data_IF_861655289293
#
_entry.id   IF_861655289293
#
_cell.length_a   1.000
_cell.length_b   1.000
_cell.length_c   1.000
_cell.angle_alpha   90.00
_cell.angle_beta   90.00
_cell.angle_gamma   90.00
#
_symmetry.space_group_name_H-M   'P 1'
#
loop_
_entity.id
_entity.type
_entity.pdbx_description
1 polymer ?
#
# COMPACT_ATOMS: atom_id res chain seq x y z
N UNK A 1 17.62 -17.35 -2.82
CA UNK A 1 18.88 -16.13 -2.60
C UNK A 1 18.47 -14.66 -3.06
N UNK A 2 17.95 -14.49 -4.19
CA UNK A 2 17.05 -12.72 -4.61
C UNK A 2 16.48 -12.58 -3.63
N UNK A 3 14.78 -13.40 -3.06
CA UNK A 3 13.94 -13.15 -2.50
C UNK A 3 14.89 -13.12 -1.11
N UNK A 4 15.28 -13.38 -0.31
CA UNK A 4 15.89 -13.65 0.50
C UNK A 4 16.55 -12.28 1.17
N UNK A 5 17.33 -11.74 0.16
CA UNK A 5 18.37 -11.22 0.25
C UNK A 5 17.12 -9.88 0.67
N UNK A 6 16.37 -9.80 -0.48
CA UNK A 6 15.43 -8.67 -0.41
C UNK A 6 14.09 -8.43 0.83
N UNK A 7 13.91 -10.01 1.01
CA UNK A 7 13.35 -10.07 2.93
C UNK A 7 14.66 -9.52 3.88
N UNK A 8 15.78 -10.06 3.80
CA UNK A 8 16.48 -8.87 4.89
C UNK A 8 17.07 -7.96 5.04
N UNK A 9 16.84 -7.34 3.48
CA UNK A 9 17.04 -5.57 3.41
C UNK A 9 15.71 -5.65 4.03
N UNK A 10 14.34 -5.63 3.73
CA UNK A 10 13.27 -4.81 4.51
C UNK A 10 13.35 -5.09 5.94
N UNK A 11 13.38 -6.56 6.68
CA UNK A 11 13.03 -6.90 7.79
C UNK A 11 14.12 -5.48 8.91
N UNK A 12 15.56 -5.18 8.17
CA UNK A 12 16.51 -4.21 8.61
C UNK A 12 15.91 -2.94 8.67
N UNK A 13 15.28 -1.92 7.51
CA UNK A 13 14.34 -1.10 7.74
C UNK A 13 13.26 -1.33 8.61
N UNK A 14 12.75 -2.62 8.73
CA UNK A 14 11.60 -2.51 9.96
C UNK A 14 11.97 -2.25 11.55
N UNK A 15 13.18 -2.78 11.55
CA UNK A 15 14.07 -3.28 12.85
C UNK A 15 14.33 -1.88 13.08
N UNK A 16 14.91 -0.84 11.95
CA UNK A 16 15.52 0.54 12.43
C UNK A 16 13.94 1.18 12.88
N UNK A 17 12.66 1.00 12.35
CA UNK A 17 11.14 1.57 13.13
C UNK A 17 10.96 1.14 14.25
N UNK A 18 11.17 -0.42 14.73
CA UNK A 18 11.28 -1.03 16.45
C UNK A 18 12.34 0.09 16.89
N UNK A 19 13.39 -0.05 16.85
CA UNK A 19 14.43 0.61 17.15
C UNK A 19 14.50 1.90 17.70
N UNK A 20 13.51 2.44 16.90
CA UNK A 20 13.60 4.16 17.03
C UNK A 20 11.41 4.58 17.79
N UNK A 21 11.41 3.10 18.31
CA UNK A 21 10.08 3.15 19.43
C UNK A 21 9.01 2.91 18.47
N UNK A 22 8.92 2.55 17.31
CA UNK A 22 7.55 1.84 16.61
C UNK A 22 7.32 0.35 17.64
N UNK A 23 6.48 0.35 18.15
CA UNK A 23 5.80 -0.77 18.87
C UNK A 23 5.40 -1.46 18.05
N UNK A 24 4.01 -0.86 16.85
CA UNK A 24 3.26 -1.86 16.85
C UNK A 24 2.89 -1.42 15.58
N UNK A 25 2.74 -2.10 14.59
CA UNK A 25 2.10 -1.40 13.35
C UNK A 25 0.66 -2.49 12.60
N UNK A 26 -0.64 -1.61 12.67
CA UNK A 26 -2.09 -2.36 12.37
C UNK A 26 -1.86 -2.71 11.50
N UNK A 27 -2.05 -2.06 10.50
CA UNK A 27 -2.13 -2.41 9.26
C UNK A 27 -0.79 -1.44 8.29
N UNK A 28 0.00 -2.40 7.52
CA UNK A 28 1.02 -2.41 6.63
C UNK A 28 0.14 -1.95 5.01
N UNK A 29 0.14 -0.82 4.03
CA UNK A 29 -0.36 -0.51 2.63
C UNK A 29 1.10 -0.81 2.22
N UNK A 30 0.67 -1.58 0.79
CA UNK A 30 2.32 -2.05 0.45
C UNK A 30 1.92 -2.40 -1.02
N UNK A 31 3.01 -2.27 -1.99
CA UNK A 31 3.11 -1.82 -3.24
C UNK A 31 3.20 -3.61 -3.98
N UNK A 32 3.30 -3.98 -3.11
CA UNK A 32 3.37 -5.95 -3.22
C UNK A 32 4.65 -6.22 -3.86
N UNK A 33 5.44 -5.72 -3.04
CA UNK A 33 7.09 -5.88 -3.01
C UNK A 33 7.26 -7.47 -2.69
N UNK A 34 8.36 -8.07 -3.52
CA UNK A 34 8.46 -9.04 -2.95
C UNK A 34 9.31 -9.48 -2.01
N UNK A 35 8.73 -10.61 -0.89
CA UNK A 35 9.77 -10.45 0.57
C UNK A 35 9.54 -9.26 1.50
N UNK A 36 8.51 -8.30 1.06
CA UNK A 36 8.08 -7.33 2.06
C UNK A 36 7.19 -7.89 2.96
N UNK A 37 6.05 -8.66 2.52
CA UNK A 37 5.05 -9.50 3.66
C UNK A 37 5.89 -9.98 4.43
N UNK A 38 6.89 -10.79 3.97
CA UNK A 38 7.71 -11.91 4.94
C UNK A 38 8.36 -10.89 5.98
N UNK A 39 9.34 -10.13 5.64
CA UNK A 39 9.90 -9.19 6.18
C UNK A 39 8.86 -8.22 7.78
N UNK A 40 7.60 -8.01 7.26
CA UNK A 40 6.63 -7.25 7.77
C UNK A 40 6.28 -8.23 9.20
N UNK A 41 6.08 -9.45 8.88
CA UNK A 41 5.38 -10.23 10.01
C UNK A 41 6.31 -10.82 10.56
N UNK A 42 8.01 -10.74 10.29
CA UNK A 42 8.86 -11.04 11.02
C UNK A 42 9.23 -10.49 11.67
N UNK A 43 8.96 -8.80 11.67
CA UNK A 43 9.48 -7.73 12.47
C UNK A 43 8.36 -6.94 13.50
N UNK A 44 6.52 -7.31 13.07
CA UNK A 44 5.56 -6.84 13.15
C UNK A 44 4.46 -8.20 12.64
N UNK A 45 4.33 -9.03 14.02
CA UNK A 45 3.83 -10.44 13.40
C UNK A 45 2.33 -10.34 13.31
N UNK A 46 1.70 -9.34 13.95
CA UNK A 46 0.27 -9.01 13.93
C UNK A 46 -0.52 -8.43 12.67
N UNK A 47 0.39 -7.47 12.32
CA UNK A 47 0.16 -6.56 11.08
C UNK A 47 -0.75 -6.70 10.17
N UNK A 48 -1.71 -6.60 9.35
CA UNK A 48 -2.48 -7.29 8.44
C UNK A 48 -2.13 -6.37 7.03
N UNK A 49 -2.02 -6.95 6.37
CA UNK A 49 -1.34 -6.08 4.97
C UNK A 49 -2.52 -6.10 4.03
N UNK A 50 -2.11 -4.70 3.56
CA UNK A 50 -2.92 -4.55 2.45
C UNK A 50 -1.77 -4.16 1.31
N UNK A 51 -2.87 -4.89 -0.16
CA UNK A 51 -1.39 -4.43 -1.02
C UNK A 51 -2.36 -3.30 -1.80
N UNK A 52 -1.57 -2.17 -2.54
CA UNK A 52 -2.36 -1.38 -3.12
C UNK A 52 -2.89 -1.54 -4.01
N UNK A 53 -4.63 -1.32 -4.19
CA UNK A 53 -5.40 -1.39 -5.11
C UNK A 53 -4.80 -0.61 -6.64
N UNK A 54 -4.35 0.39 -6.34
CA UNK A 54 -4.11 1.35 -7.73
C UNK A 54 -2.80 0.45 -8.45
N UNK A 55 -1.95 0.42 -7.61
CA UNK A 55 -0.85 -0.46 -8.34
C UNK A 55 -0.83 -1.98 -9.02
N UNK A 56 -2.49 -3.01 -8.13
CA UNK A 56 -2.79 -4.09 -9.06
C UNK A 56 -3.68 -3.37 -10.12
N UNK A 57 -3.89 -2.56 -9.73
CA UNK A 57 -4.61 -1.92 -11.40
C UNK A 57 -4.17 -1.38 -12.54
N UNK A 58 -2.85 -0.38 -11.97
CA UNK A 58 -1.95 -0.42 -13.15
C UNK A 58 -0.97 -1.40 -13.61
N UNK A 59 -0.58 -2.39 -12.64
CA UNK A 59 0.05 -3.78 -13.49
C UNK A 59 -1.10 -4.75 -14.49
N UNK A 60 -2.01 -4.44 -13.84
CA UNK A 60 -3.46 -4.81 -14.66
C UNK A 60 -3.66 -4.51 -16.07
N UNK A 61 -3.46 -2.92 -16.50
CA UNK A 61 -3.89 -2.22 -17.10
C UNK A 61 -2.59 -1.92 -18.26
N UNK A 62 -1.31 -2.16 -18.23
CA UNK A 62 -0.46 -1.91 -18.27
C UNK A 62 0.01 -2.51 -19.89
N UNK A 63 -0.36 -3.58 -20.35
CA UNK A 63 0.11 -4.20 -21.81
C UNK A 63 -1.38 -4.28 -22.39
N UNK A 64 -2.91 -3.68 -21.93
CA UNK A 64 -3.93 -3.96 -22.46
C UNK A 64 -4.56 -2.69 -24.16
N UNK A 65 -5.34 -3.33 -24.61
CA UNK A 65 -5.23 -2.34 -25.91
C UNK A 65 -6.86 -2.26 -25.57
N UNK A 66 -7.50 -2.05 -24.53
CA UNK A 66 -8.68 -1.97 -24.23
C UNK A 66 -8.81 -1.56 -22.67
N UNK A 67 -8.48 -0.56 -22.36
CA UNK A 67 -7.76 -0.47 -21.08
C UNK A 67 -8.93 0.21 -20.64
N UNK A 68 -10.14 1.17 -21.26
CA UNK A 68 -10.90 1.71 -20.56
C UNK A 68 -11.82 0.92 -19.94
N UNK A 69 -12.51 -0.34 -20.74
CA UNK A 69 -13.72 -1.26 -20.76
C UNK A 69 -12.82 -1.96 -19.65
N UNK A 70 -11.90 -2.30 -19.60
CA UNK A 70 -10.58 -3.06 -18.65
C UNK A 70 -11.37 -2.79 -17.10
N UNK A 71 -10.87 -1.50 -17.03
CA UNK A 71 -10.96 -0.79 -16.07
C UNK A 71 -12.05 -1.07 -15.54
N UNK A 72 -13.00 -0.60 -16.69
CA UNK A 72 -14.30 0.13 -15.93
C UNK A 72 -15.15 -1.85 -15.41
N UNK A 73 -14.97 -2.58 -15.69
CA UNK A 73 -15.14 -3.97 -15.36
C UNK A 73 -14.51 -4.40 -13.99
N UNK A 74 -12.85 -4.19 -13.85
CA UNK A 74 -12.62 -3.83 -12.51
C UNK A 74 -12.84 -3.27 -11.38
N UNK A 75 -13.73 -2.30 -11.98
CA UNK A 75 -14.24 -1.39 -11.22
C UNK A 75 -15.33 -1.74 -10.07
N UNK A 76 -15.84 -2.78 -10.94
CA UNK A 76 -16.96 -3.53 -10.07
C UNK A 76 -16.28 -4.47 -9.09
N UNK A 77 -15.24 -4.72 -9.42
CA UNK A 77 -14.64 -5.54 -8.25
C UNK A 77 -14.13 -5.14 -7.12
N UNK A 78 -13.40 -3.59 -7.08
CA UNK A 78 -12.55 -2.89 -6.20
C UNK A 78 -13.43 -1.71 -5.51
N UNK A 79 -14.59 -1.49 -6.13
CA UNK A 79 -15.63 -0.53 -5.78
C UNK A 79 -17.17 -1.28 -5.07
N UNK A 80 -16.63 -2.48 -4.76
CA UNK A 80 -18.18 -3.44 -4.42
C UNK A 80 -18.44 -2.96 -2.87
N UNK A 81 -19.45 -3.40 -2.29
CA UNK A 81 -19.54 -2.97 -1.09
C UNK A 81 -19.35 -3.64 -0.10
N UNK A 82 -18.81 -5.26 -0.68
CA UNK A 82 -18.03 -6.61 0.72
C UNK A 82 -17.24 -6.55 -0.59
N UNK A 83 -16.68 -8.05 0.56
CA UNK A 83 -16.12 -9.29 -0.44
C UNK A 83 -16.52 -9.91 -0.81
N UNK A 84 -17.31 -10.65 -0.77
CA UNK A 84 -18.23 -11.43 -1.76
C UNK A 84 -19.14 -11.06 -2.68
N UNK A 85 -19.08 -9.77 -3.01
CA UNK A 85 -20.16 -9.03 -4.04
C UNK A 85 -18.58 -9.09 -4.74
N UNK A 86 -17.66 -8.74 -4.46
CA UNK A 86 -16.21 -8.21 -5.14
C UNK A 86 -15.80 -9.30 -5.65
N UNK A 87 -15.68 -10.80 -5.40
CA UNK A 87 -15.71 -12.13 -5.60
C UNK A 87 -16.65 -12.41 -6.72
N UNK A 88 -17.28 -12.00 -6.54
CA UNK A 88 -18.95 -12.30 -7.79
C UNK A 88 -18.27 -11.47 -9.23
N UNK A 89 -17.88 -10.45 -8.56
CA UNK A 89 -17.01 -9.44 -10.25
C UNK A 89 -16.37 -10.23 -10.66
N UNK A 90 -15.13 -10.43 -9.71
CA UNK A 90 -13.94 -10.86 -10.42
C UNK A 90 -14.17 -12.38 -10.57
N UNK A 91 -15.22 -12.96 -10.56
CA UNK A 91 -15.28 -14.37 -11.63
C UNK A 91 -16.26 -13.50 -12.95
N UNK A 92 -17.07 -12.89 -12.71
CA UNK A 92 -18.03 -12.21 -14.31
C UNK A 92 -16.49 -11.36 -14.42
N UNK A 93 -15.48 -10.78 -14.61
CA UNK A 93 -14.29 -10.44 -15.14
C UNK A 93 -13.58 -11.28 -15.80
N UNK A 94 -13.07 -12.60 -14.88
CA UNK A 94 -12.41 -13.58 -15.29
C UNK A 94 -12.81 -14.35 -16.32
N UNK A 95 -14.54 -14.64 -16.51
CA UNK A 95 -14.95 -15.45 -17.76
C UNK A 95 -14.84 -14.45 -18.99
N UNK A 96 -15.09 -12.94 -18.73
CA UNK A 96 -15.23 -11.94 -19.55
C UNK A 96 -14.12 -11.77 -20.43
N UNK A 97 -13.14 -11.80 -19.71
CA UNK A 97 -11.48 -11.71 -20.03
C UNK A 97 -10.28 -12.78 -20.31
N UNK A 98 -11.11 -14.21 -20.14
CA UNK A 98 -10.50 -15.44 -20.21
C UNK A 98 -9.11 -15.65 -21.32
N UNK A 99 -9.98 -15.33 -22.50
CA UNK A 99 -9.66 -15.50 -24.33
C UNK A 99 -8.34 -14.46 -24.24
N UNK A 100 -8.77 -13.27 -23.63
CA UNK A 100 -7.75 -12.26 -23.87
C UNK A 100 -6.74 -11.74 -23.17
N UNK A 101 -6.90 -11.95 -21.79
CA UNK A 101 -5.51 -11.47 -20.35
C UNK A 101 -5.92 -12.32 -19.70
N UNK A 102 -5.62 -13.64 -19.56
CA UNK A 102 -5.75 -14.66 -18.59
C UNK A 102 -5.18 -14.05 -17.10
N UNK A 103 -4.06 -13.96 -17.85
CA UNK A 103 -2.63 -13.50 -16.49
C UNK A 103 -3.28 -12.61 -15.42
N UNK A 104 -4.60 -11.36 -16.26
CA UNK A 104 -5.10 -10.66 -15.21
C UNK A 104 -5.93 -11.12 -13.76
N UNK A 105 -6.40 -11.75 -14.40
CA UNK A 105 -7.61 -12.76 -13.27
C UNK A 105 -6.28 -13.68 -12.77
N UNK A 106 -6.10 -13.79 -12.96
CA UNK A 106 -5.12 -14.95 -12.42
C UNK A 106 -4.13 -14.12 -10.63
N UNK A 107 -3.51 -12.88 -11.71
CA UNK A 107 -3.00 -12.22 -10.36
C UNK A 107 -4.16 -11.50 -9.33
N UNK A 108 -5.37 -11.40 -9.85
CA UNK A 108 -6.17 -10.98 -8.51
C UNK A 108 -6.12 -12.18 -8.01
N UNK A 109 -6.56 -12.92 -8.58
CA UNK A 109 -6.86 -14.50 -7.33
C UNK A 109 -5.43 -14.18 -6.53
N UNK A 110 -4.57 -14.60 -6.80
CA UNK A 110 -3.20 -14.74 -6.05
C UNK A 110 -3.02 -14.07 -5.30
N UNK A 111 -3.46 -12.52 -5.16
CA UNK A 111 -3.04 -11.32 -4.36
C UNK A 111 -4.03 -11.31 -3.41
N UNK A 112 -5.42 -12.07 -3.51
CA UNK A 112 -6.46 -11.67 -3.14
C UNK A 112 -6.58 -11.58 -1.89
N UNK A 113 -6.29 -12.24 -0.82
CA UNK A 113 -5.92 -12.21 0.47
C UNK A 113 -5.20 -10.84 1.01
N UNK A 114 -4.16 -10.30 0.64
CA UNK A 114 -3.78 -9.24 0.98
C UNK A 114 -4.85 -8.08 -0.10
N UNK A 115 -5.09 -8.02 -1.14
CA UNK A 115 -5.74 -6.96 -1.58
C UNK A 115 -7.02 -6.58 -1.56
N UNK A 116 -8.18 -7.72 -0.81
CA UNK A 116 -9.24 -8.05 -0.09
C UNK A 116 -9.44 -7.06 1.27
N UNK A 117 -8.26 -6.78 2.17
CA UNK A 117 -8.01 -6.86 3.55
C UNK A 117 -9.10 -5.57 3.96
N UNK A 118 -9.11 -4.55 2.81
CA UNK A 118 -10.03 -3.29 3.59
C UNK A 118 -11.05 -3.65 3.35
N UNK A 119 -11.70 -4.67 3.01
CA UNK A 119 -13.12 -5.32 2.97
C UNK A 119 -13.46 -5.39 4.19
N UNK A 120 -12.96 -5.53 5.07
CA UNK A 120 -13.09 -5.97 6.62
C UNK A 120 -13.24 -4.30 7.27
N UNK A 121 -13.22 -3.37 6.41
CA UNK A 121 -12.92 -2.17 7.42
C UNK A 121 -14.02 -1.44 7.14
N UNK A 122 -14.69 -0.33 7.97
CA UNK A 122 -15.97 0.41 7.34
C UNK A 122 -14.98 1.52 6.44
N UNK A 123 -15.93 2.49 5.58
CA UNK A 123 -15.68 3.03 4.42
C UNK A 123 -14.28 4.29 4.95
N UNK A 124 -14.00 5.10 6.12
CA UNK A 124 -13.81 5.54 6.72
C UNK A 124 -12.26 5.12 6.84
N UNK A 125 -11.87 3.99 6.89
CA UNK A 125 -10.97 3.02 7.57
C UNK A 125 -10.37 2.78 5.55
N UNK A 126 -10.96 1.97 5.35
CA UNK A 126 -11.08 1.78 3.97
C UNK A 126 -10.30 2.93 3.09
N UNK A 127 -10.83 4.22 3.11
CA UNK A 127 -10.21 5.04 2.05
C UNK A 127 -8.61 5.79 2.69
N UNK A 128 -8.33 5.00 3.90
CA UNK A 128 -6.93 5.51 4.20
C UNK A 128 -5.59 4.09 3.64
N UNK A 129 -6.13 3.20 3.97
CA UNK A 129 -5.85 1.98 3.43
C UNK A 129 -5.75 0.91 2.04
N UNK A 130 -6.92 1.36 1.35
CA UNK A 130 -6.22 0.31 -0.06
C UNK A 130 -5.53 1.23 -1.16
N UNK A 131 -4.85 2.50 -0.89
CA UNK A 131 -3.80 2.94 -1.63
C UNK A 131 -2.66 3.53 -1.04
N UNK A 132 -1.51 3.76 -1.78
CA UNK A 132 0.02 4.23 -0.88
C UNK A 132 0.05 5.46 -1.53
N UNK A 133 -1.04 6.51 -2.05
CA UNK A 133 -1.13 7.76 -2.53
C UNK A 133 -0.66 9.07 -1.67
N UNK A 134 -0.75 8.60 -0.44
CA UNK A 134 0.23 9.53 0.44
C UNK A 134 1.89 9.78 0.66
N UNK A 135 2.69 8.17 0.58
CA UNK A 135 3.74 8.08 0.52
C UNK A 135 3.97 8.50 -1.01
N UNK A 136 3.02 8.12 -2.35
CA UNK A 136 3.13 8.60 -3.62
C UNK A 136 3.50 9.95 -3.93
N UNK A 137 2.75 10.61 -2.95
CA UNK A 137 2.57 12.31 -2.72
C UNK A 137 3.98 12.86 -2.15
N UNK A 138 4.21 12.31 -1.13
CA UNK A 138 5.25 12.79 -0.46
C UNK A 138 6.85 12.31 -1.44
N UNK A 139 7.01 10.97 -1.86
CA UNK A 139 8.18 10.86 -2.70
C UNK A 139 8.52 11.67 -4.01
N UNK A 140 7.29 11.88 -4.45
CA UNK A 140 6.75 13.26 -5.78
C UNK A 140 7.56 14.33 -5.43
N UNK A 141 7.39 14.61 -3.61
CA UNK A 141 8.05 15.83 -3.50
C UNK A 141 9.49 15.83 -3.26
N UNK A 142 9.96 14.84 -2.96
CA UNK A 142 11.21 14.31 -2.76
C UNK A 142 11.76 14.19 -4.14
N UNK A 143 11.05 14.23 -5.15
CA UNK A 143 11.41 13.75 -6.59
C UNK A 143 12.26 15.15 -7.12
N UNK A 144 10.80 16.21 -6.78
CA UNK A 144 11.43 17.33 -7.21
C UNK A 144 12.80 18.20 -6.48
N UNK A 145 12.92 18.08 -5.61
CA UNK A 145 14.49 17.91 -5.34
C UNK A 145 15.50 17.31 -5.77
N UNK A 146 15.53 16.22 -5.95
CA UNK A 146 16.83 15.13 -6.35
C UNK A 146 16.57 14.92 -7.69
N UNK A 147 15.59 15.96 -8.52
CA UNK A 147 16.13 16.01 -10.08
C UNK A 147 16.72 16.78 -10.55
N UNK A 148 16.86 17.76 -9.29
CA UNK A 148 18.19 19.04 -10.06
C UNK A 148 19.76 18.61 -9.53
N UNK A 149 20.10 17.44 -8.88
CA UNK A 149 20.82 17.51 -8.87
C UNK A 149 21.36 16.16 -8.96
N UNK A 150 21.83 15.51 -10.08
CA UNK A 150 22.17 14.13 -11.13
C UNK A 150 23.29 13.44 -9.94
N UNK A 151 24.02 14.06 -8.99
CA UNK A 151 25.46 13.11 -8.70
C UNK A 151 25.57 13.82 -6.84
N UNK A 152 25.73 12.94 -5.97
CA UNK A 152 26.17 13.28 -5.08
C UNK A 152 27.26 13.06 -4.47
N UNK A 153 28.21 14.19 -3.71
CA UNK A 153 29.58 13.89 -3.74
C UNK A 153 29.73 12.86 -2.43
N UNK A 154 29.14 12.34 -1.71
CA UNK A 154 28.55 11.59 -0.37
C UNK A 154 27.19 11.08 -0.27
N UNK A 155 27.00 9.63 0.20
CA UNK A 155 25.83 9.58 0.97
C UNK A 155 25.28 9.93 1.99
N UNK A 156 26.09 11.14 2.59
CA UNK A 156 26.10 12.04 3.70
C UNK A 156 24.91 13.08 3.45
N UNK A 157 25.90 13.62 1.95
CA UNK A 157 25.04 15.11 1.06
C UNK A 157 23.96 14.69 0.74
N UNK A 158 23.68 13.35 0.18
CA UNK A 158 22.57 12.90 -0.07
C UNK A 158 21.32 12.88 0.90
N UNK A 159 21.93 12.33 2.11
CA UNK A 159 20.92 12.23 3.23
C UNK A 159 20.43 13.33 4.16
N UNK A 160 21.41 14.70 3.86
CA UNK A 160 21.46 15.82 4.51
C UNK A 160 20.22 16.65 3.58
N UNK A 161 20.36 16.72 2.40
CA UNK A 161 19.44 17.11 1.40
C UNK A 161 17.90 16.38 1.81
N UNK A 162 18.35 15.28 1.53
CA UNK A 162 16.83 14.23 1.77
C UNK A 162 15.91 14.72 2.98
N UNK A 163 16.70 15.16 4.32
CA UNK A 163 16.01 15.54 5.55
C UNK A 163 15.69 16.67 5.16
N UNK A 164 16.49 17.87 4.75
CA UNK A 164 15.86 19.00 4.56
C UNK A 164 14.75 19.24 4.19
N UNK A 165 14.60 18.44 2.71
CA UNK A 165 13.56 18.95 2.01
C UNK A 165 12.42 18.18 2.70
N UNK A 166 12.33 16.59 3.34
CA UNK A 166 11.41 15.98 4.31
C UNK A 166 10.81 17.26 4.96
N UNK A 167 11.83 18.31 5.85
CA UNK A 167 11.79 19.14 6.97
C UNK A 167 10.79 19.75 6.35
N UNK A 168 11.18 20.59 4.94
CA UNK A 168 10.07 21.39 4.52
C UNK A 168 8.87 20.75 3.92
N UNK A 169 8.43 19.85 3.53
CA UNK A 169 7.65 18.83 3.05
C UNK A 169 6.55 19.30 4.19
N UNK A 170 7.11 18.66 5.19
CA UNK A 170 6.54 18.83 6.71
C UNK A 170 5.61 19.41 7.17
N UNK A 171 6.20 20.64 7.09
CA UNK A 171 5.89 22.04 7.64
C UNK A 171 4.87 22.22 6.92
N UNK A 172 3.90 22.03 5.60
CA UNK A 172 2.57 21.89 5.32
C UNK A 172 1.95 20.94 5.36
N UNK A 173 1.94 19.83 6.72
CA UNK A 173 1.01 18.24 7.52
C UNK A 173 0.89 19.44 8.38
N UNK A 174 0.31 20.71 8.60
CA UNK A 174 -0.13 21.20 9.73
C UNK A 174 -1.57 20.87 9.94
N UNK A 175 -2.58 20.27 9.21
CA UNK A 175 -3.80 19.90 9.31
C UNK A 175 -3.82 18.61 9.89
N UNK A 176 -5.17 18.53 11.31
CA UNK A 176 -5.59 17.68 11.35
C UNK A 176 -6.62 16.93 10.35
N UNK A 177 -6.53 15.88 9.84
CA UNK A 177 -7.25 15.20 9.68
C UNK A 177 -8.94 15.47 10.16
N UNK A 178 -9.81 15.98 8.92
CA UNK A 178 -11.30 15.98 9.54
C UNK A 178 -11.88 14.85 9.91
N UNK A 179 -12.02 13.92 9.81
CA UNK A 179 -12.48 12.20 9.67
C UNK A 179 -11.60 11.26 10.98
N UNK A 180 -10.59 12.03 11.18
CA UNK A 180 -9.48 11.61 12.35
C UNK A 180 -10.00 10.25 13.48
N UNK A 181 -10.92 10.95 14.51
CA UNK A 181 -11.99 11.34 15.48
C UNK A 181 -12.43 9.24 14.95
N UNK A 182 -13.12 9.65 14.11
CA UNK A 182 -14.18 8.60 13.47
C UNK A 182 -12.97 7.22 13.09
N UNK A 183 -12.09 7.57 12.55
CA UNK A 183 -10.87 6.67 11.98
C UNK A 183 -10.38 6.03 13.15
N UNK A 184 -10.08 6.90 14.16
CA UNK A 184 -9.45 6.37 15.68
C UNK A 184 -10.43 5.38 16.53
N UNK A 185 -11.83 5.69 16.34
CA UNK A 185 -12.73 4.89 16.98
C UNK A 185 -13.17 4.04 16.26
N UNK A 186 -13.08 3.80 14.90
CA UNK A 186 -12.79 2.53 14.29
C UNK A 186 -11.82 2.01 14.47
N UNK A 187 -10.36 2.24 14.45
CA UNK A 187 -9.26 1.60 14.70
C UNK A 187 -9.37 0.89 16.12
N UNK A 188 -9.97 1.53 17.10
CA UNK A 188 -9.96 0.84 18.42
C UNK A 188 -11.40 -0.01 18.84
N UNK A 189 -12.26 -0.19 18.04
CA UNK A 189 -13.12 -1.39 17.79
C UNK A 189 -12.04 -2.70 17.35
N UNK A 190 -11.53 -2.54 16.19
CA UNK A 190 -10.54 -3.19 15.57
C UNK A 190 -9.72 -4.38 15.99
N UNK A 191 -9.06 -3.21 16.80
CA UNK A 191 -7.75 -3.34 17.46
C UNK A 191 -7.59 -2.73 18.90
N UNK A 192 -8.74 -3.12 19.49
CA UNK A 192 -9.40 -2.66 21.22
C UNK A 192 -7.89 -3.51 21.93
N UNK A 193 -7.72 -4.86 21.78
CA UNK A 193 -6.22 -5.14 22.81
C UNK A 193 -4.70 -4.62 22.58
N UNK A 194 -4.48 -4.06 21.34
CA UNK A 194 -3.54 -3.25 20.32
C UNK A 194 -3.10 -1.77 20.62
N UNK A 195 -4.35 -1.39 21.19
CA UNK A 195 -4.30 0.48 21.36
C UNK A 195 -3.87 0.67 22.44
N UNK A 196 -2.68 1.90 22.28
CA UNK A 196 -2.66 2.10 23.53
C UNK A 196 -3.74 3.14 24.69
N UNK A 197 -3.57 3.02 25.84
CA UNK A 197 -4.46 4.01 26.51
C UNK A 197 -4.16 5.21 26.38
#
# INVERSE_FOLDING_TARGET
KKSELRTLFWATVLNGLRNRGVEDIFIACTDNLTGFDAAIHAVFPETEIQNCMIHQLRNSSQYVSYKDLLMSDLKAVYAAMDEQAALDALEIFAQNWANKYPKIAKSWRENWANLSTYFKYPQEVRRLIYTTNTIEGFNRQLRKVTKSKSVFPTDDSLLKMLYLAMMDITKKWTGRRQDWSRIHAQLSIYFAERMPD
#
